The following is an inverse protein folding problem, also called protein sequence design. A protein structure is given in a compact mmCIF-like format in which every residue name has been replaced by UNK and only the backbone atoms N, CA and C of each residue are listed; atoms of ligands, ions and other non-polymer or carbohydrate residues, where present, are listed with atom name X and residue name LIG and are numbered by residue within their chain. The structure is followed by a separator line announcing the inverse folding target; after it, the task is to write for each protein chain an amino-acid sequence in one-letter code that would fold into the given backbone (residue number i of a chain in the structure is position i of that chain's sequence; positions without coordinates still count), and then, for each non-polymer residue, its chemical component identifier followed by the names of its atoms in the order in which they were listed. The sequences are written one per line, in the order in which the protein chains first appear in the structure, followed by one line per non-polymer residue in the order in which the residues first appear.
data_IF_427838736000
#
_entry.id   IF_427838736000
#
_cell.length_a   1.000
_cell.length_b   1.000
_cell.length_c   1.000
_cell.angle_alpha   90.00
_cell.angle_beta   90.00
_cell.angle_gamma   90.00
#
_symmetry.space_group_name_H-M   'P 1'
#
loop_
_entity.id
_entity.type
_entity.pdbx_description
1 polymer ?
#
# COMPACT_ATOMS: atom_id res chain seq x y z
N UNK A 1 -27.97 -30.08 -49.88
CA UNK A 1 -27.35 -28.84 -49.34
C UNK A 1 -26.32 -29.63 -48.19
N UNK A 2 -25.28 -28.98 -47.79
CA UNK A 2 -24.40 -29.49 -46.81
C UNK A 2 -24.50 -28.67 -45.64
N UNK A 3 -23.90 -29.22 -44.57
CA UNK A 3 -24.13 -28.26 -43.82
C UNK A 3 -22.84 -27.03 -44.01
N UNK A 4 -23.53 -26.04 -43.14
CA UNK A 4 -22.54 -24.88 -43.24
C UNK A 4 -23.10 -23.77 -41.35
N UNK A 5 -21.72 -23.25 -41.32
CA UNK A 5 -21.97 -22.15 -40.00
C UNK A 5 -22.45 -20.95 -40.36
N UNK A 6 -23.96 -21.44 -39.01
CA UNK A 6 -24.65 -20.17 -39.73
C UNK A 6 -24.33 -18.78 -38.63
N UNK A 7 -23.29 -18.77 -37.96
CA UNK A 7 -22.95 -17.62 -37.04
C UNK A 7 -21.14 -17.78 -36.82
N UNK A 8 -20.35 -16.81 -37.29
CA UNK A 8 -19.15 -17.15 -36.34
C UNK A 8 -19.20 -17.39 -35.16
N UNK A 9 -18.08 -18.37 -35.01
CA UNK A 9 -17.74 -18.49 -33.76
C UNK A 9 -17.04 -17.22 -32.83
N UNK A 10 -17.70 -16.78 -31.39
CA UNK A 10 -17.26 -15.55 -30.85
C UNK A 10 -16.29 -16.04 -29.92
N UNK A 11 -15.00 -14.86 -29.71
CA UNK A 11 -14.15 -15.30 -28.97
C UNK A 11 -14.62 -14.51 -27.86
N UNK A 12 -14.49 -15.03 -26.40
CA UNK A 12 -15.04 -15.00 -25.14
C UNK A 12 -14.39 -14.85 -23.61
N UNK A 13 -14.52 -13.52 -23.19
CA UNK A 13 -13.45 -13.54 -22.00
C UNK A 13 -14.25 -13.56 -20.87
N UNK A 14 -13.45 -14.33 -19.86
CA UNK A 14 -14.24 -14.72 -18.58
C UNK A 14 -14.11 -14.61 -17.24
N UNK A 15 -14.28 -14.06 -16.31
CA UNK A 15 -13.24 -14.19 -15.15
C UNK A 15 -13.03 -15.41 -15.07
N UNK A 16 -11.79 -15.81 -13.75
CA UNK A 16 -11.99 -17.34 -13.30
C UNK A 16 -13.12 -17.85 -11.99
N UNK A 17 -13.32 -18.82 -12.22
CA UNK A 17 -14.19 -19.52 -11.37
C UNK A 17 -15.22 -19.08 -11.61
N UNK A 18 -15.86 -18.44 -13.10
CA UNK A 18 -17.23 -18.44 -13.62
C UNK A 18 -17.13 -19.39 -14.79
N UNK A 19 -18.17 -19.08 -15.29
CA UNK A 19 -18.88 -20.23 -16.11
C UNK A 19 -18.41 -19.71 -17.55
N UNK A 20 -17.32 -20.42 -18.70
CA UNK A 20 -17.80 -19.92 -19.80
C UNK A 20 -18.83 -20.66 -20.99
N UNK A 21 -19.19 -19.77 -21.80
CA UNK A 21 -20.27 -20.02 -22.80
C UNK A 21 -19.69 -20.21 -24.33
N UNK A 22 -19.83 -21.10 -25.06
CA UNK A 22 -18.73 -21.12 -26.29
C UNK A 22 -20.07 -21.68 -26.95
N UNK A 23 -20.44 -20.99 -28.26
CA UNK A 23 -21.82 -21.10 -28.82
C UNK A 23 -21.36 -21.57 -29.88
N UNK A 24 -21.18 -22.59 -31.18
CA UNK A 24 -21.60 -23.02 -32.39
C UNK A 24 -22.92 -23.42 -33.35
N UNK A 25 -22.95 -22.84 -34.08
CA UNK A 25 -24.52 -22.11 -34.55
C UNK A 25 -23.97 -22.99 -36.27
N UNK A 26 -24.80 -24.35 -36.56
CA UNK A 26 -24.66 -24.76 -37.73
C UNK A 26 -26.16 -25.07 -38.06
N UNK A 27 -26.57 -24.58 -39.52
CA UNK A 27 -27.46 -24.87 -40.49
C UNK A 27 -27.38 -26.04 -41.00
N UNK A 28 -28.66 -26.70 -41.11
CA UNK A 28 -28.63 -28.03 -42.16
C UNK A 28 -27.47 -29.13 -41.37
N UNK A 29 -27.39 -29.14 -40.52
CA UNK A 29 -26.81 -29.93 -39.74
C UNK A 29 -26.54 -31.48 -40.69
N UNK A 30 -28.42 -31.86 -40.32
CA UNK A 30 -28.97 -33.62 -40.77
C UNK A 30 -28.07 -34.63 -39.84
N UNK A 31 -27.25 -35.80 -40.11
CA UNK A 31 -26.47 -36.63 -39.91
C UNK A 31 -25.66 -36.49 -39.46
N UNK A 32 -25.13 -35.31 -40.21
CA UNK A 32 -23.82 -34.96 -39.94
C UNK A 32 -23.23 -34.69 -38.42
N UNK A 33 -22.40 -34.98 -37.82
CA UNK A 33 -21.85 -34.89 -36.31
C UNK A 33 -20.96 -33.48 -35.91
N UNK A 34 -21.39 -32.93 -34.92
CA UNK A 34 -20.26 -31.51 -34.84
C UNK A 34 -19.56 -31.99 -33.32
N UNK A 35 -18.74 -31.79 -33.38
CA UNK A 35 -17.35 -31.90 -32.14
C UNK A 35 -16.74 -30.87 -31.55
N UNK A 36 -16.81 -30.30 -30.42
CA UNK A 36 -15.90 -29.43 -29.94
C UNK A 36 -14.79 -29.95 -28.99
N UNK A 37 -13.50 -29.61 -29.68
CA UNK A 37 -11.93 -29.82 -29.52
C UNK A 37 -11.47 -28.48 -28.91
N UNK A 38 -10.41 -28.65 -28.11
CA UNK A 38 -9.69 -28.14 -27.62
C UNK A 38 -7.97 -28.06 -28.90
N UNK A 39 -7.37 -26.93 -29.04
CA UNK A 39 -6.52 -27.16 -30.17
C UNK A 39 -5.16 -27.69 -29.59
N UNK A 40 -5.27 -26.72 -28.38
CA UNK A 40 -3.18 -26.98 -27.98
C UNK A 40 -3.19 -28.16 -27.87
N UNK A 41 -4.26 -28.98 -27.34
CA UNK A 41 -3.99 -30.36 -26.64
C UNK A 41 -4.61 -31.54 -27.82
N UNK A 42 -5.37 -31.14 -28.77
CA UNK A 42 -5.89 -31.70 -29.56
C UNK A 42 -6.45 -32.76 -28.98
N UNK A 43 -7.51 -32.25 -27.90
CA UNK A 43 -8.17 -33.19 -27.23
C UNK A 43 -9.52 -32.89 -28.01
N UNK A 44 -10.65 -34.42 -28.18
CA UNK A 44 -11.89 -34.08 -28.42
C UNK A 44 -12.59 -33.96 -27.24
N UNK A 45 -13.02 -32.53 -26.89
CA UNK A 45 -14.06 -32.69 -25.65
C UNK A 45 -15.56 -33.22 -25.69
N UNK A 46 -16.55 -32.86 -26.73
CA UNK A 46 -17.42 -33.52 -27.14
C UNK A 46 -17.67 -33.70 -28.72
N UNK A 47 -18.59 -35.01 -28.64
CA UNK A 47 -19.36 -35.34 -30.11
C UNK A 47 -20.83 -35.31 -30.36
N UNK A 48 -21.45 -34.50 -30.94
CA UNK A 48 -22.61 -34.66 -30.57
C UNK A 48 -23.45 -33.58 -29.08
N UNK A 49 -24.08 -34.29 -28.25
CA UNK A 49 -24.87 -34.33 -26.93
C UNK A 49 -23.92 -35.13 -26.06
N UNK A 50 -22.53 -36.09 -26.24
CA UNK A 50 -22.14 -36.81 -25.31
C UNK A 50 -20.74 -35.77 -25.03
N UNK A 51 -20.39 -35.95 -23.61
CA UNK A 51 -19.52 -35.47 -23.31
C UNK A 51 -18.09 -36.52 -23.40
N UNK A 52 -17.08 -36.63 -24.02
CA UNK A 52 -15.62 -37.18 -24.09
C UNK A 52 -14.92 -36.82 -23.41
N UNK A 53 -14.80 -35.96 -22.58
CA UNK A 53 -13.42 -35.48 -22.10
C UNK A 53 -13.75 -35.88 -20.83
N UNK A 54 -12.27 -35.97 -19.95
CA UNK A 54 -12.79 -36.75 -18.51
C UNK A 54 -12.92 -35.61 -17.57
N UNK A 55 -13.01 -33.94 -18.17
CA UNK A 55 -12.64 -33.04 -17.54
C UNK A 55 -14.21 -32.71 -16.75
N UNK A 56 -14.71 -33.08 -15.41
CA UNK A 56 -16.20 -32.90 -15.31
C UNK A 56 -16.52 -31.05 -15.23
N UNK A 57 -16.01 -30.55 -15.62
CA UNK A 57 -16.43 -28.77 -15.79
C UNK A 57 -17.13 -28.69 -17.06
N UNK A 58 -16.98 -29.31 -17.73
CA UNK A 58 -17.67 -29.38 -19.04
C UNK A 58 -18.58 -30.39 -19.53
N UNK A 59 -19.76 -29.56 -20.41
CA UNK A 59 -20.92 -29.57 -20.22
C UNK A 59 -21.16 -29.33 -22.25
N UNK A 60 -22.65 -30.15 -22.41
CA UNK A 60 -22.46 -29.30 -23.97
C UNK A 60 -24.13 -29.82 -23.47
N UNK A 61 -24.66 -28.18 -24.28
CA UNK A 61 -26.05 -28.37 -24.52
C UNK A 61 -26.61 -27.93 -26.10
N UNK A 62 -27.78 -28.29 -27.02
CA UNK A 62 -28.03 -28.00 -27.86
C UNK A 62 -29.08 -27.37 -27.96
N UNK A 63 -29.80 -26.29 -29.27
CA UNK A 63 -31.36 -25.93 -29.27
C UNK A 63 -31.65 -26.36 -30.24
N UNK A 64 -32.46 -27.26 -31.00
CA UNK A 64 -33.01 -27.65 -32.35
C UNK A 64 -31.93 -27.85 -33.31
N UNK A 65 -30.87 -28.79 -32.85
CA UNK A 65 -29.68 -29.21 -33.44
C UNK A 65 -28.93 -27.87 -34.48
N UNK A 66 -29.16 -26.96 -34.04
CA UNK A 66 -28.75 -25.88 -34.97
C UNK A 66 -27.30 -24.98 -33.85
N UNK A 67 -28.02 -24.18 -32.50
CA UNK A 67 -26.69 -24.28 -31.28
C UNK A 67 -26.59 -25.15 -30.35
N UNK A 68 -25.29 -25.35 -31.15
CA UNK A 68 -24.45 -26.31 -30.15
C UNK A 68 -23.29 -25.48 -29.10
N UNK A 69 -23.74 -25.80 -27.94
CA UNK A 69 -23.04 -25.04 -26.75
C UNK A 69 -22.43 -25.93 -25.94
N UNK A 70 -21.07 -25.58 -26.14
CA UNK A 70 -19.70 -26.02 -24.68
C UNK A 70 -20.14 -24.75 -23.48
N UNK A 71 -20.16 -25.53 -22.39
CA UNK A 71 -20.54 -24.74 -21.18
C UNK A 71 -18.99 -25.66 -20.52
N UNK A 72 -18.09 -24.36 -19.85
CA UNK A 72 -16.98 -24.68 -19.14
C UNK A 72 -17.57 -24.20 -17.55
N UNK A 73 -17.49 -24.84 -16.18
CA UNK A 73 -17.98 -24.33 -15.42
C UNK A 73 -16.94 -24.11 -14.32
N UNK A 74 -16.59 -23.07 -13.25
CA UNK A 74 -15.59 -23.03 -12.57
C UNK A 74 -14.19 -22.71 -13.42
N UNK A 75 -14.31 -21.91 -14.23
CA UNK A 75 -13.35 -21.69 -15.45
C UNK A 75 -11.81 -21.48 -14.55
N UNK A 76 -11.00 -22.11 -14.99
CA UNK A 76 -9.50 -22.14 -14.41
C UNK A 76 -8.54 -21.24 -15.89
N UNK A 77 -7.37 -20.96 -15.45
CA UNK A 77 -6.57 -20.05 -16.06
C UNK A 77 -6.25 -21.30 -17.15
N UNK A 78 -6.05 -22.22 -16.40
CA UNK A 78 -5.67 -23.46 -17.48
C UNK A 78 -6.60 -23.54 -18.61
N UNK A 79 -7.60 -23.23 -18.15
CA UNK A 79 -8.31 -23.47 -19.42
C UNK A 79 -8.72 -22.19 -20.72
N UNK A 80 -7.51 -21.42 -20.66
CA UNK A 80 -7.34 -20.33 -21.38
C UNK A 80 -6.86 -20.81 -22.46
N UNK A 81 -7.30 -20.41 -24.11
CA UNK A 81 -6.45 -21.23 -25.15
C UNK A 81 -7.70 -20.98 -25.92
N UNK A 82 -7.64 -21.75 -27.52
CA UNK A 82 -8.21 -21.83 -28.86
C UNK A 82 -9.45 -23.18 -28.66
N UNK A 83 -10.53 -22.95 -28.73
CA UNK A 83 -11.25 -24.21 -28.71
C UNK A 83 -12.19 -24.23 -30.68
N UNK A 84 -12.04 -25.44 -30.86
CA UNK A 84 -12.78 -25.61 -32.07
C UNK A 84 -14.21 -26.21 -32.46
N UNK A 85 -14.74 -25.79 -33.04
CA UNK A 85 -16.07 -26.48 -33.32
C UNK A 85 -15.69 -27.31 -34.92
N UNK A 86 -16.34 -28.35 -34.82
CA UNK A 86 -15.80 -29.40 -36.08
C UNK A 86 -17.18 -29.55 -37.04
N UNK A 87 -17.52 -29.35 -37.97
CA UNK A 87 -18.18 -30.85 -38.32
C UNK A 87 -17.74 -31.62 -39.13
N UNK A 88 -18.08 -33.04 -39.16
CA UNK A 88 -17.59 -34.20 -40.09
C UNK A 88 -17.84 -33.98 -41.56
N UNK A 89 -18.07 -33.30 -42.10
CA UNK A 89 -18.43 -33.03 -43.78
C UNK A 89 -16.88 -33.98 -44.34
N UNK A 90 -17.12 -33.69 -45.69
CA UNK A 90 -15.79 -33.80 -46.51
C UNK A 90 -15.76 -32.94 -47.75
N UNK A 91 -14.97 -32.11 -47.47
CA UNK A 91 -14.04 -32.25 -46.60
C UNK A 91 -14.59 -31.75 -45.16
N UNK A 92 -13.95 -31.37 -44.19
CA UNK A 92 -14.41 -31.14 -42.82
C UNK A 92 -14.13 -29.87 -42.93
N UNK A 93 -15.50 -29.24 -42.13
CA UNK A 93 -15.56 -27.52 -41.77
C UNK A 93 -15.37 -27.61 -40.49
N UNK A 94 -14.70 -26.41 -39.98
CA UNK A 94 -14.52 -25.97 -38.58
C UNK A 94 -14.36 -24.40 -38.52
N UNK A 95 -14.45 -23.74 -37.15
CA UNK A 95 -14.45 -22.57 -36.60
C UNK A 95 -13.72 -22.59 -35.56
N UNK A 96 -12.61 -21.65 -35.26
CA UNK A 96 -12.04 -21.22 -34.22
C UNK A 96 -12.17 -20.13 -32.82
N UNK A 97 -12.49 -20.39 -31.90
CA UNK A 97 -12.79 -19.23 -31.40
C UNK A 97 -11.77 -19.32 -29.98
N UNK A 98 -11.39 -18.09 -29.11
CA UNK A 98 -10.25 -17.78 -28.23
C UNK A 98 -11.21 -17.78 -26.92
N UNK A 99 -11.04 -18.48 -25.58
CA UNK A 99 -11.56 -18.78 -24.48
C UNK A 99 -10.37 -17.62 -23.98
N UNK A 100 -10.58 -16.21 -23.33
CA UNK A 100 -9.28 -15.77 -22.53
C UNK A 100 -10.07 -15.63 -21.04
N UNK A 101 -9.44 -16.32 -20.28
CA UNK A 101 -9.71 -16.02 -18.47
C UNK A 101 -8.89 -15.27 -17.82
N UNK A 102 -9.74 -14.20 -17.50
CA UNK A 102 -9.19 -13.40 -16.65
C UNK A 102 -8.75 -13.30 -14.85
N UNK A 103 -7.83 -13.27 -14.45
CA UNK A 103 -7.90 -12.94 -13.08
C UNK A 103 -7.43 -11.90 -12.30
N UNK A 104 -8.53 -11.79 -11.33
CA UNK A 104 -8.06 -10.21 -10.45
C UNK A 104 -6.49 -9.84 -10.57
N UNK A 105 -6.12 -8.96 -9.66
CA UNK A 105 -4.83 -9.12 -9.11
C UNK A 105 -4.38 -9.36 -7.48
N UNK A 106 -3.79 -9.64 -7.56
CA UNK A 106 -3.45 -10.64 -5.79
C UNK A 106 -2.01 -10.56 -5.23
N UNK A 107 -1.69 -9.46 -4.58
CA UNK A 107 -0.68 -9.30 -3.60
C UNK A 107 0.31 -10.49 -3.19
N UNK A 108 1.40 -11.03 -3.64
CA UNK A 108 2.05 -12.44 -2.84
C UNK A 108 2.78 -11.83 -1.45
N UNK A 109 2.38 -12.04 -0.60
CA UNK A 109 3.19 -12.39 0.72
C UNK A 109 5.10 -11.69 0.45
N UNK A 110 5.35 -12.61 -0.27
CA UNK A 110 6.73 -12.99 -0.36
C UNK A 110 7.11 -13.01 -1.95
N UNK A 111 8.05 -11.44 -3.01
CA UNK A 111 8.56 -11.11 -1.79
C UNK A 111 7.94 -9.69 -1.31
N UNK A 112 7.28 -9.30 -1.53
CA UNK A 112 6.36 -8.02 -1.34
C UNK A 112 6.95 -7.44 0.71
N UNK A 113 7.39 -6.57 0.49
CA UNK A 113 7.91 -5.79 1.66
C UNK A 113 6.74 -5.82 2.96
N UNK A 114 7.10 -6.46 4.03
CA UNK A 114 6.44 -5.88 5.26
C UNK A 114 6.96 -4.42 6.25
N UNK A 115 6.41 -4.55 7.37
CA UNK A 115 6.76 -3.16 8.01
C UNK A 115 8.05 -3.32 7.85
N UNK A 116 8.92 -1.86 8.15
CA UNK A 116 10.11 -1.75 8.04
C UNK A 116 10.86 -0.93 9.10
N UNK A 117 11.88 -1.05 10.01
CA UNK A 117 12.51 -0.04 10.49
C UNK A 117 13.51 0.08 9.58
N UNK A 118 13.97 1.50 9.56
CA UNK A 118 15.18 2.10 9.06
C UNK A 118 15.88 3.23 9.57
N UNK A 119 17.24 3.51 9.67
CA UNK A 119 17.64 4.44 10.32
C UNK A 119 17.91 6.08 9.21
N UNK A 120 17.69 6.88 9.96
CA UNK A 120 17.34 8.26 9.23
C UNK A 120 18.70 8.15 8.39
N UNK A 121 18.59 8.46 7.46
CA UNK A 121 19.90 9.01 6.50
C UNK A 121 20.59 7.76 5.61
N UNK A 122 19.48 6.21 6.18
CA UNK A 122 19.86 5.26 4.87
C UNK A 122 18.92 4.97 4.01
N UNK A 123 19.40 4.45 2.87
CA UNK A 123 18.66 3.72 1.93
C UNK A 123 17.78 2.32 2.12
N UNK A 124 16.59 2.77 1.36
CA UNK A 124 15.63 1.96 1.35
C UNK A 124 14.77 1.22 0.39
N UNK A 125 14.62 0.28 -0.36
CA UNK A 125 13.23 -0.34 -1.14
C UNK A 125 12.01 -1.15 -0.75
N UNK A 126 11.53 -0.30 -0.81
CA UNK A 126 9.85 -1.04 -0.74
C UNK A 126 9.73 -1.96 -1.69
N UNK A 127 9.11 -3.09 -1.75
CA UNK A 127 9.06 -4.10 -2.99
C UNK A 127 7.24 -4.79 -2.90
N UNK A 128 7.16 -4.76 -3.87
CA UNK A 128 6.16 -5.30 -4.17
C UNK A 128 5.48 -6.37 -5.22
N UNK A 129 5.10 -7.44 -5.27
CA UNK A 129 4.82 -8.63 -6.13
C UNK A 129 3.24 -8.82 -6.33
N UNK A 130 2.48 -9.13 -7.08
CA UNK A 130 1.57 -9.41 -7.58
C UNK A 130 1.19 -10.02 -9.12
N UNK A 131 0.22 -11.10 -8.54
CA UNK A 131 -0.10 -11.90 -9.83
C UNK A 131 -1.64 -11.55 -10.21
N UNK A 132 -2.23 -12.37 -11.40
CA UNK A 132 -3.17 -11.97 -12.08
C UNK A 132 -3.45 -12.02 -13.93
N UNK A 133 -4.39 -12.01 -14.51
CA UNK A 133 -3.92 -11.87 -16.23
C UNK A 133 -5.41 -10.92 -16.29
N UNK A 134 -5.01 -9.82 -17.17
CA UNK A 134 -3.52 -9.38 -17.70
C UNK A 134 -2.52 -9.36 -16.45
N UNK A 135 -1.06 -9.03 -16.73
CA UNK A 135 -0.16 -8.53 -15.74
C UNK A 135 -0.28 -7.47 -14.99
N UNK A 136 -0.90 -7.42 -13.79
CA UNK A 136 -1.01 -6.07 -12.64
C UNK A 136 -0.15 -5.26 -13.14
N UNK A 137 -0.47 -3.90 -12.93
CA UNK A 137 -0.01 -3.11 -13.07
C UNK A 137 0.56 -2.67 -11.04
N UNK A 138 1.41 -2.07 -10.81
CA UNK A 138 2.26 -1.55 -9.37
C UNK A 138 2.08 -0.30 -9.22
N UNK A 139 1.10 0.15 -8.24
CA UNK A 139 1.67 1.75 -8.22
C UNK A 139 1.61 1.71 -6.70
N UNK A 140 2.85 3.28 -6.12
CA UNK A 140 3.01 3.29 -4.95
C UNK A 140 2.59 4.82 -4.58
N UNK A 141 1.53 4.90 -3.66
CA UNK A 141 1.11 5.75 -2.65
C UNK A 141 1.19 5.93 -1.32
N UNK A 142 1.59 7.03 -0.54
CA UNK A 142 1.82 7.25 0.52
C UNK A 142 -0.05 7.33 1.20
N UNK A 143 -0.16 6.67 2.24
CA UNK A 143 -1.85 6.93 2.96
C UNK A 143 -2.20 8.25 2.98
N UNK A 144 -1.02 8.69 3.41
CA UNK A 144 -1.99 10.35 3.62
C UNK A 144 -1.76 11.43 2.50
N UNK A 145 -1.51 10.89 1.56
CA UNK A 145 -1.39 11.67 0.00
C UNK A 145 -0.19 12.73 -0.20
N UNK A 146 0.65 12.30 0.91
CA UNK A 146 1.94 13.28 1.05
C UNK A 146 2.90 12.59 -0.27
N UNK A 147 3.92 13.59 -1.10
CA UNK A 147 4.61 13.22 -1.67
C UNK A 147 5.50 12.00 -1.62
N UNK A 148 6.34 11.40 -2.54
CA UNK A 148 6.98 10.25 -2.30
C UNK A 148 8.32 10.98 -3.34
N UNK A 149 9.35 10.97 -2.30
CA UNK A 149 10.94 11.49 -3.16
C UNK A 149 11.17 10.07 -4.53
N UNK A 150 11.30 11.03 -5.06
CA UNK A 150 12.04 9.98 -6.45
C UNK A 150 13.61 10.10 -6.68
N UNK A 151 13.96 9.11 -7.11
CA UNK A 151 15.22 8.82 -7.24
C UNK A 151 16.23 10.13 -8.16
N UNK A 152 15.12 10.58 -8.75
CA UNK A 152 15.99 11.87 -9.77
C UNK A 152 15.75 12.90 -8.98
N UNK A 153 15.46 13.00 -7.55
CA UNK A 153 15.22 14.45 -6.68
C UNK A 153 13.78 14.97 -7.12
N UNK A 154 13.36 14.61 -7.89
CA UNK A 154 11.67 15.03 -7.91
C UNK A 154 11.00 14.17 -6.71
N UNK A 155 9.22 14.81 -6.70
CA UNK A 155 8.28 14.29 -6.00
C UNK A 155 7.21 14.37 -6.40
N UNK A 156 6.78 12.93 -6.46
CA UNK A 156 5.38 12.64 -6.85
C UNK A 156 3.75 12.15 -6.02
N UNK A 157 3.27 12.35 -6.74
CA UNK A 157 2.05 11.64 -5.50
C UNK A 157 1.56 10.26 -5.29
N UNK A 158 1.91 9.61 -6.33
CA UNK A 158 2.19 8.39 -6.97
C UNK A 158 3.32 7.83 -7.66
N UNK A 159 4.14 6.56 -7.70
CA UNK A 159 4.94 6.06 -8.40
C UNK A 159 4.57 4.31 -8.89
N UNK A 160 4.96 4.22 -10.60
CA UNK A 160 4.65 2.56 -11.14
C UNK A 160 5.72 2.24 -11.18
N UNK A 161 6.30 0.45 -10.01
CA UNK A 161 6.82 0.11 -10.92
C UNK A 161 6.85 -0.53 -9.22
N UNK A 162 7.46 -2.13 -9.43
CA UNK A 162 7.31 -2.73 -8.64
C UNK A 162 8.39 -2.49 -7.35
N UNK A 163 9.39 -1.47 -7.21
CA UNK A 163 10.73 -1.38 -6.60
C UNK A 163 10.47 -0.10 -6.40
N UNK A 164 10.43 0.50 -5.03
CA UNK A 164 10.14 1.91 -4.58
C UNK A 164 11.54 2.44 -3.81
N UNK A 165 12.59 3.21 -4.24
CA UNK A 165 13.85 3.22 -3.62
C UNK A 165 13.99 4.64 -2.87
N UNK A 166 14.16 4.93 -1.89
CA UNK A 166 14.17 6.43 -1.03
C UNK A 166 15.53 6.38 -0.47
N UNK A 167 16.23 7.26 -1.11
CA UNK A 167 17.70 7.54 -0.78
C UNK A 167 17.88 8.29 -0.09
N UNK A 168 18.48 8.41 0.99
CA UNK A 168 18.44 8.99 2.36
C UNK A 168 17.53 9.45 3.28
N UNK A 169 17.14 8.30 3.70
CA UNK A 169 15.55 8.72 3.93
C UNK A 169 15.64 9.19 5.23
N UNK A 170 14.40 10.31 5.37
CA UNK A 170 14.14 11.37 6.67
C UNK A 170 12.97 11.20 7.43
N UNK A 171 13.07 12.00 8.20
CA UNK A 171 11.72 11.63 9.31
C UNK A 171 9.88 12.02 8.15
N UNK A 172 10.61 13.18 7.62
CA UNK A 172 9.31 13.30 6.86
C UNK A 172 8.62 12.08 5.69
N UNK A 173 9.52 10.94 5.43
CA UNK A 173 9.29 9.68 4.55
C UNK A 173 8.73 8.99 5.92
N UNK A 174 8.42 8.71 6.86
CA UNK A 174 8.07 7.78 7.71
C UNK A 174 6.47 8.00 7.74
N UNK A 175 5.77 6.93 7.28
CA UNK A 175 4.36 6.39 7.02
C UNK A 175 4.52 5.30 6.67
N UNK A 176 2.33 5.54 6.41
CA UNK A 176 2.30 4.30 5.45
C UNK A 176 2.48 4.68 4.03
N UNK A 177 2.84 3.11 3.87
CA UNK A 177 2.77 3.12 1.88
C UNK A 177 2.07 2.30 1.53
N UNK A 178 1.38 2.19 0.33
CA UNK A 178 0.36 1.60 -0.03
C UNK A 178 1.08 1.25 -1.46
N UNK A 179 0.88 -0.07 -1.24
CA UNK A 179 1.05 -0.80 -3.14
C UNK A 179 -0.25 -1.04 -3.21
N UNK A 180 -0.56 -0.31 -4.36
CA UNK A 180 -1.88 -0.86 -5.49
C UNK A 180 -1.60 -2.03 -6.36
N UNK A 181 -2.00 -2.79 -6.32
CA UNK A 181 -1.88 -3.61 -7.62
C UNK A 181 -3.64 -3.72 -8.54
N UNK A 182 -3.49 -3.49 -9.83
CA UNK A 182 -4.71 -2.94 -10.46
C UNK A 182 -4.06 -3.68 -12.14
N UNK A 183 -5.42 -4.46 -12.67
CA UNK A 183 -4.97 -4.90 -14.23
C UNK A 183 -6.92 -4.75 -14.96
N UNK A 184 -7.09 -3.75 -14.78
CA UNK A 184 -8.17 -3.14 -14.68
C UNK A 184 -9.61 -4.46 -14.93
N UNK A 185 -9.59 -5.62 -13.73
CA UNK A 185 -10.00 -6.78 -13.55
C UNK A 185 -10.27 -5.91 -11.77
N UNK A 186 -11.80 -5.92 -11.62
CA UNK A 186 -11.83 -6.03 -10.55
C UNK A 186 -12.09 -7.27 -9.40
N UNK A 187 -11.49 -7.15 -8.34
CA UNK A 187 -11.27 -5.63 -7.71
C UNK A 187 -9.83 -5.75 -7.49
N UNK A 188 -9.52 -4.21 -7.74
CA UNK A 188 -7.88 -3.71 -7.14
C UNK A 188 -8.13 -4.17 -5.86
N UNK A 189 -6.83 -4.06 -5.62
CA UNK A 189 -5.84 -4.91 -4.05
C UNK A 189 -4.93 -3.62 -3.87
N UNK A 190 -4.67 -3.68 -2.53
CA UNK A 190 -3.66 -2.94 -1.81
C UNK A 190 -2.87 -3.72 -0.81
N UNK A 191 -1.73 -3.51 -0.60
CA UNK A 191 -1.32 -3.66 0.66
C UNK A 191 -0.11 -2.43 1.28
N UNK A 192 -0.57 -2.49 2.96
CA UNK A 192 0.28 -1.21 3.89
C UNK A 192 1.34 -2.00 3.86
N UNK A 193 2.27 -0.77 3.88
CA UNK A 193 3.52 -1.24 4.67
C UNK A 193 4.64 -0.26 4.90
N UNK A 194 4.47 -0.33 6.65
CA UNK A 194 4.97 0.79 7.51
C UNK A 194 5.97 0.73 7.24
N UNK A 195 6.85 2.31 6.92
CA UNK A 195 7.86 2.79 6.91
C UNK A 195 8.22 3.78 7.99
N UNK A 196 9.16 2.96 9.10
CA UNK A 196 9.48 3.56 10.50
C UNK A 196 10.87 3.84 10.06
N UNK A 197 10.82 5.04 10.59
CA UNK A 197 12.58 6.14 10.78
C UNK A 197 12.81 6.49 11.99
N UNK A 198 13.89 5.34 12.15
CA UNK A 198 14.57 6.02 13.65
C UNK A 198 15.13 6.80 13.72
N UNK A 199 15.79 7.38 14.41
CA UNK A 199 16.54 9.14 14.67
C UNK A 199 16.90 9.50 16.08
N UNK A 200 17.76 9.84 16.31
CA UNK A 200 18.12 10.43 17.91
C UNK A 200 17.49 11.80 17.64
N UNK A 201 16.86 11.68 18.99
CA UNK A 201 16.73 13.16 19.37
C UNK A 201 17.20 14.40 19.08
N UNK A 202 16.52 15.41 18.81
CA UNK A 202 16.79 16.87 18.44
C UNK A 202 16.16 18.04 19.25
N UNK A 203 16.51 18.95 19.64
CA UNK A 203 15.83 20.03 20.73
C UNK A 203 16.39 21.41 20.10
N UNK A 204 14.95 22.17 19.65
CA UNK A 204 14.81 23.28 19.58
C UNK A 204 14.69 24.53 20.80
N UNK A 205 14.84 25.44 21.17
CA UNK A 205 14.34 26.77 21.92
C UNK A 205 14.49 27.53 20.84
N UNK A 206 12.99 28.09 21.23
CA UNK A 206 12.70 29.08 20.68
C UNK A 206 13.28 30.77 21.06
N UNK A 207 13.34 30.82 22.71
CA UNK A 207 13.61 31.82 23.55
C UNK A 207 14.55 31.22 23.96
N UNK A 208 16.12 31.64 24.01
CA UNK A 208 17.51 31.19 24.97
C UNK A 208 17.19 31.84 25.75
N UNK A 209 17.14 32.87 26.41
CA UNK A 209 16.53 34.02 26.95
C UNK A 209 15.57 34.53 27.94
N UNK A 210 15.07 34.04 28.75
CA UNK A 210 13.73 34.22 29.09
C UNK A 210 14.15 35.23 30.52
N UNK A 211 13.56 36.53 30.70
CA UNK A 211 12.97 37.26 31.77
C UNK A 211 12.32 37.32 32.77
N UNK A 212 12.14 37.51 34.07
CA UNK A 212 10.92 37.23 35.11
C UNK A 212 11.36 37.94 35.95
N UNK A 213 10.42 39.22 36.73
CA UNK A 213 10.33 39.60 37.70
C UNK A 213 10.29 38.95 38.78
N UNK A 214 10.44 39.24 39.88
CA UNK A 214 9.89 38.30 41.55
C UNK A 214 9.22 38.51 41.44
N UNK A 215 8.01 37.45 41.71
CA UNK A 215 6.64 36.76 42.03
C UNK A 215 6.00 36.59 41.28
N UNK A 216 6.92 36.56 39.85
CA UNK A 216 5.79 36.73 38.40
C UNK A 216 5.88 35.09 38.24
N UNK A 217 4.94 34.74 37.25
CA UNK A 217 5.23 32.95 37.03
C UNK A 217 5.72 33.35 35.18
N UNK A 218 6.59 32.40 35.00
CA UNK A 218 6.97 32.38 33.98
C UNK A 218 6.84 30.96 33.50
N UNK A 219 6.76 30.94 32.31
CA UNK A 219 7.33 29.42 31.15
C UNK A 219 8.29 29.11 30.18
N UNK A 220 8.91 28.58 30.73
CA UNK A 220 10.02 27.92 29.84
C UNK A 220 9.16 26.92 28.49
N UNK A 221 9.96 26.81 27.53
CA UNK A 221 9.54 26.05 26.60
C UNK A 221 10.68 25.72 25.46
N UNK A 222 10.57 24.32 25.14
CA UNK A 222 11.59 23.24 24.11
C UNK A 222 10.80 22.39 23.59
N UNK A 223 11.19 22.02 22.30
CA UNK A 223 10.71 21.51 21.11
C UNK A 223 11.22 20.51 21.00
N UNK A 224 11.41 19.06 20.69
CA UNK A 224 11.85 18.05 20.68
C UNK A 224 11.36 16.98 19.49
N UNK A 225 12.05 16.16 19.03
CA UNK A 225 12.09 15.35 17.70
C UNK A 225 12.24 14.32 18.00
N UNK A 226 11.79 13.18 18.48
CA UNK A 226 12.82 12.23 18.29
C UNK A 226 12.22 10.22 17.83
N UNK A 227 12.50 9.52 17.74
CA UNK A 227 12.01 8.16 17.20
C UNK A 227 12.83 6.81 17.01
N UNK A 228 12.87 6.06 18.55
CA UNK A 228 11.54 5.91 19.10
C UNK A 228 11.35 7.07 20.09
N UNK A 229 9.90 7.14 20.75
CA UNK A 229 9.92 7.83 21.68
C UNK A 229 10.97 8.42 22.68
N UNK A 230 10.99 9.48 22.78
CA UNK A 230 12.56 10.08 23.60
C UNK A 230 11.57 10.31 25.20
N UNK A 231 12.64 9.71 26.56
CA UNK A 231 12.29 10.73 27.65
C UNK A 231 12.63 12.08 27.65
N UNK A 232 11.86 12.74 28.76
CA UNK A 232 11.88 14.44 28.10
C UNK A 232 11.82 14.93 29.86
N UNK A 233 12.90 15.45 30.30
CA UNK A 233 13.19 16.04 31.89
C UNK A 233 13.64 17.18 31.52
N UNK A 234 13.14 18.25 32.47
CA UNK A 234 14.41 19.54 32.74
C UNK A 234 15.02 18.98 34.19
N UNK A 235 16.23 20.22 33.87
CA UNK A 235 17.63 19.92 34.87
C UNK A 235 17.37 21.73 35.48
N UNK A 236 17.76 22.17 36.24
CA UNK A 236 19.02 23.05 37.17
C UNK A 236 19.90 22.80 37.66
N UNK A 237 21.11 23.47 37.55
CA UNK A 237 22.42 23.27 38.38
C UNK A 237 22.40 21.45 37.96
N UNK A 238 22.22 20.85 37.26
CA UNK A 238 23.13 19.09 37.14
C UNK A 238 21.88 18.39 38.22
N UNK A 239 20.60 19.27 38.51
CA UNK A 239 20.00 18.47 39.12
C UNK A 239 18.61 18.33 38.72
N UNK A 240 18.12 17.32 38.43
CA UNK A 240 16.75 16.92 37.85
C UNK A 240 15.36 17.99 38.12
N UNK A 241 14.38 18.63 37.96
CA UNK A 241 13.71 19.07 38.57
C UNK A 241 12.58 18.19 38.56
N UNK A 242 12.29 18.05 40.18
CA UNK A 242 10.90 17.41 40.56
C UNK A 242 9.66 17.87 40.43
N UNK A 243 8.77 17.44 39.67
CA UNK A 243 7.44 18.20 40.05
C UNK A 243 6.76 18.63 41.69
N UNK A 244 6.44 19.61 41.60
CA UNK A 244 5.76 20.24 42.86
C UNK A 244 4.77 21.28 42.95
N UNK A 245 4.35 21.98 43.23
CA UNK A 245 3.89 23.08 43.68
C UNK A 245 4.22 24.53 43.12
N UNK A 246 5.65 24.92 42.86
CA UNK A 246 6.08 25.65 42.09
C UNK A 246 6.67 25.82 40.63
N UNK A 247 7.08 23.93 40.66
CA UNK A 247 8.06 24.18 38.85
C UNK A 247 6.74 22.71 38.63
N UNK A 248 6.17 22.82 37.66
CA UNK A 248 4.95 21.95 36.47
C UNK A 248 5.47 22.13 35.67
N UNK A 249 6.44 20.90 35.27
CA UNK A 249 6.42 20.45 34.19
C UNK A 249 5.28 19.91 33.15
N UNK A 250 5.15 19.98 31.90
CA UNK A 250 4.24 19.45 30.69
C UNK A 250 4.64 18.80 29.50
N UNK A 251 4.18 18.01 28.91
CA UNK A 251 4.66 17.53 27.80
C UNK A 251 3.41 17.58 26.85
N UNK A 252 3.80 17.84 25.49
CA UNK A 252 2.58 17.97 24.85
C UNK A 252 2.93 17.05 23.45
N UNK A 253 1.92 15.96 22.77
CA UNK A 253 2.61 15.11 22.01
C UNK A 253 1.87 15.30 20.53
N UNK A 254 2.85 15.28 19.52
CA UNK A 254 1.74 14.98 18.19
C UNK A 254 2.90 14.40 16.97
N UNK A 255 2.73 13.35 17.03
CA UNK A 255 4.12 11.96 16.29
C UNK A 255 4.99 11.96 17.00
N UNK A 256 5.80 12.26 16.06
CA UNK A 256 7.09 12.38 17.09
C UNK A 256 7.75 13.68 17.35
N UNK A 257 6.61 14.73 17.31
CA UNK A 257 7.28 16.13 18.06
C UNK A 257 6.89 16.20 19.22
N UNK A 258 7.44 16.68 20.42
CA UNK A 258 6.97 16.93 21.49
C UNK A 258 7.53 18.25 21.89
N UNK A 259 6.37 19.14 22.48
CA UNK A 259 6.69 20.41 23.00
C UNK A 259 6.95 20.16 24.53
N UNK A 260 7.90 20.35 25.01
CA UNK A 260 7.94 20.43 26.58
C UNK A 260 7.90 21.79 27.15
N UNK A 261 7.22 22.10 28.22
CA UNK A 261 7.01 23.23 28.95
C UNK A 261 7.16 23.32 30.81
N UNK A 262 7.98 24.06 31.19
CA UNK A 262 8.05 24.07 32.62
C UNK A 262 7.62 25.30 32.84
N UNK A 263 6.40 25.50 33.86
CA UNK A 263 5.82 26.44 34.18
C UNK A 263 6.65 26.76 35.60
N UNK A 264 7.29 28.03 36.07
CA UNK A 264 7.85 28.16 37.12
C UNK A 264 6.55 29.39 38.02
N UNK A 265 5.92 29.09 39.22
CA UNK A 265 5.80 29.88 40.08
C UNK A 265 5.65 30.63 40.59
N UNK A 266 5.14 32.06 41.01
CA UNK A 266 6.29 32.94 41.69
C UNK A 266 7.34 33.21 41.83
N UNK A 267 8.18 32.52 40.77
CA UNK A 267 9.83 33.11 40.64
C UNK A 267 10.27 33.74 41.79
N UNK A 268 11.18 33.29 42.78
CA UNK A 268 12.14 33.30 43.66
C UNK A 268 13.41 33.75 42.96
N UNK A 269 14.50 34.71 43.75
CA UNK A 269 15.93 34.59 43.90
C UNK A 269 16.73 33.34 43.25
N UNK A 270 16.23 32.74 44.05
CA UNK A 270 16.74 31.75 43.23
C UNK A 270 16.60 30.86 42.82
N UNK A 271 15.71 31.09 41.58
CA UNK A 271 15.22 29.99 40.47
C UNK A 271 16.18 30.81 39.58
N UNK A 272 16.53 32.10 39.36
CA UNK A 272 17.15 33.04 37.97
C UNK A 272 18.65 31.62 37.87
N UNK A 273 19.13 31.67 36.89
CA UNK A 273 19.66 30.41 35.98
C UNK A 273 19.86 30.18 34.71
N UNK A 274 20.32 28.76 35.07
CA UNK A 274 20.44 27.99 33.65
C UNK A 274 19.26 27.18 33.57
N UNK A 275 18.46 26.69 33.10
CA UNK A 275 17.73 25.63 32.88
C UNK A 275 18.20 24.90 31.61
N UNK A 276 18.20 23.17 31.58
CA UNK A 276 18.27 22.80 30.19
C UNK A 276 17.33 21.59 30.18
N UNK A 277 16.61 21.91 28.85
CA UNK A 277 15.48 20.82 28.75
C UNK A 277 16.23 19.48 28.02
N UNK A 278 15.67 18.62 28.40
CA UNK A 278 16.74 16.96 27.85
C UNK A 278 16.05 15.93 26.99
N UNK A 279 16.37 15.63 26.14
CA UNK A 279 15.73 14.19 25.80
C UNK A 279 16.41 13.22 25.14
N UNK A 280 16.30 11.82 25.53
CA UNK A 280 16.63 10.62 25.61
C UNK A 280 15.89 9.75 24.59
N UNK A 281 16.69 8.96 23.98
CA UNK A 281 15.90 7.83 23.51
C UNK A 281 16.81 6.90 23.30
N UNK A 282 16.60 5.54 22.87
CA UNK A 282 17.81 4.42 22.54
C UNK A 282 18.89 4.73 21.68
N UNK A 283 19.16 6.03 20.92
CA UNK A 283 19.09 6.14 19.86
C UNK A 283 20.33 7.23 20.04
N UNK A 284 20.18 8.10 21.36
CA UNK A 284 21.00 9.01 21.90
C UNK A 284 20.61 10.17 22.63
N UNK A 285 21.15 11.21 23.21
CA UNK A 285 20.98 11.94 24.14
C UNK A 285 21.00 13.58 23.64
N UNK A 286 20.25 14.50 23.78
CA UNK A 286 20.48 16.17 23.65
C UNK A 286 19.73 16.70 24.60
N UNK A 287 20.41 18.08 24.76
CA UNK A 287 19.68 19.03 25.36
C UNK A 287 19.91 20.59 24.86
N UNK A 288 18.94 21.39 25.47
CA UNK A 288 19.01 22.78 25.15
C UNK A 288 19.24 23.34 26.39
N UNK A 289 19.79 24.64 26.81
CA UNK A 289 19.78 25.38 27.78
C UNK A 289 19.20 27.05 27.19
N UNK A 290 18.19 26.92 28.39
CA UNK A 290 17.36 28.47 28.41
C UNK A 290 17.90 29.11 29.82
N UNK A 291 17.60 30.38 29.63
CA UNK A 291 18.74 31.21 30.89
C UNK A 291 17.76 32.16 31.05
N UNK A 292 17.35 31.92 32.42
CA UNK A 292 16.38 32.86 33.35
C UNK A 292 17.01 33.41 33.87
N UNK A 293 16.74 35.04 33.90
CA UNK A 293 17.44 36.18 34.20
C UNK A 293 16.35 37.35 34.91
N UNK A 294 16.72 38.10 35.91
CA UNK A 294 16.40 38.74 36.61
C UNK A 294 15.91 39.91 35.99
N UNK A 295 14.58 40.05 35.96
CA UNK A 295 14.30 41.74 35.40
C UNK A 295 13.89 42.75 36.41
N UNK A 296 14.45 43.79 36.77
CA UNK A 296 14.04 44.54 38.03
C UNK A 296 13.06 44.89 38.03
N UNK A 297 12.24 44.73 39.15
CA UNK A 297 10.72 45.66 38.93
C UNK A 297 10.63 47.25 39.01
N UNK A 298 10.44 47.64 37.77
CA UNK A 298 10.25 49.38 36.93
C UNK A 298 9.08 49.64 38.05
N UNK A 299 9.26 50.54 39.69
CA UNK A 299 7.91 51.28 40.28
C UNK A 299 7.90 52.52 38.86
N UNK A 300 7.08 52.55 37.65
CA UNK A 300 6.77 53.67 37.10
C UNK A 300 6.22 54.67 38.37
N UNK A 301 6.68 55.55 38.40
CA UNK A 301 6.21 56.87 39.56
C UNK A 301 6.02 58.00 38.40
N UNK A 302 4.71 58.00 38.51
CA UNK A 302 4.02 59.23 37.63
C UNK A 302 4.14 60.34 38.17
#
# INVERSE_FOLDING_TARGET
DLPKFGELLQNVTVPVSREAVLQCVVDNLQTYKIAWLRVDTQTILTIQNHVITKNHRMSITHAEKRAWILRIRDVKESDKGWYMCQINTDPMKSQVGYLDVVVPPDILDYPTSTDMVIREGSNVTLKCAATGSPTPTITWRREGGELIPLPNGAEAVAYNGSFLTIAKVNRLNMGAYLCIASNGIPPTVSKRVMLIVHFPPMIWIQNQLVGAALTQNITLECQSEAYPKSINYWMKNDTIIVPGERFVPETFESGYKITMRLTIYEVDIQDFGAYRCVAKNSLGDTDGAIKLYHIPHHHHHH
#
